data_IF_789547188835
#
_entry.id   IF_789547188835
#
_cell.length_a   1.000
_cell.length_b   1.000
_cell.length_c   1.000
_cell.angle_alpha   90.00
_cell.angle_beta   90.00
_cell.angle_gamma   90.00
#
_symmetry.space_group_name_H-M   'P 1'
#
loop_
_entity.id
_entity.type
_entity.pdbx_description
1 polymer ?
#
# COMPACT_ATOMS: atom_id res chain seq x y z
N UNK A 1 -8.20 2.77 -11.69
CA UNK A 1 -7.09 3.38 -10.71
C UNK A 1 -6.84 4.96 -11.05
N UNK A 2 -6.19 5.21 -11.84
CA UNK A 2 -5.46 6.29 -12.09
C UNK A 2 -6.86 7.50 -12.10
N UNK A 3 -7.83 7.01 -12.43
CA UNK A 3 -9.05 8.27 -12.28
C UNK A 3 -9.40 8.13 -10.72
N UNK A 4 -9.33 7.07 -9.81
CA UNK A 4 -9.79 7.61 -8.24
C UNK A 4 -8.60 8.43 -7.87
N UNK A 5 -7.06 7.69 -8.14
CA UNK A 5 -5.74 8.81 -7.43
C UNK A 5 -6.10 9.95 -7.56
N UNK A 6 -6.55 10.39 -8.81
CA UNK A 6 -6.87 11.81 -9.41
C UNK A 6 -8.28 12.41 -8.32
N UNK A 7 -9.29 11.79 -7.92
CA UNK A 7 -9.98 12.07 -7.44
C UNK A 7 -9.68 12.54 -5.86
N UNK A 8 -8.85 11.63 -5.57
CA UNK A 8 -8.20 11.32 -4.08
C UNK A 8 -7.41 12.68 -3.60
N UNK A 9 -6.41 12.32 -4.87
CA UNK A 9 -5.35 14.04 -4.65
C UNK A 9 -6.42 15.54 -4.93
N UNK A 10 -6.93 15.55 -5.71
CA UNK A 10 -7.51 16.78 -5.99
C UNK A 10 -8.50 17.01 -4.78
N UNK A 11 -9.04 16.61 -4.13
CA UNK A 11 -9.69 16.46 -2.70
C UNK A 11 -8.39 16.60 -1.82
N UNK A 12 -7.44 16.35 -1.45
CA UNK A 12 -6.72 17.10 -0.41
C UNK A 12 -6.06 17.96 -0.87
N UNK A 13 -5.41 18.72 -2.34
CA UNK A 13 -4.95 19.55 -2.57
C UNK A 13 -5.99 20.78 -2.36
N UNK A 14 -7.54 20.59 -2.74
CA UNK A 14 -8.42 21.41 -2.53
C UNK A 14 -8.98 22.20 -0.90
N UNK A 15 -8.67 20.87 -0.54
CA UNK A 15 -8.80 21.09 1.25
C UNK A 15 -7.49 21.74 2.24
N UNK A 16 -6.79 21.92 1.40
CA UNK A 16 -5.14 21.90 1.84
C UNK A 16 -4.52 21.05 2.71
N UNK A 17 -5.07 19.65 2.65
CA UNK A 17 -4.61 18.87 3.58
C UNK A 17 -3.11 18.41 3.58
N UNK A 18 -2.47 18.39 4.10
CA UNK A 18 -0.87 17.76 4.26
C UNK A 18 -0.96 16.07 4.31
N UNK A 19 0.12 15.76 3.75
CA UNK A 19 0.56 14.67 3.20
C UNK A 19 1.30 13.88 4.28
N UNK A 20 1.36 12.85 5.12
CA UNK A 20 2.46 13.13 6.28
C UNK A 20 2.87 11.54 5.50
N UNK A 21 3.48 11.28 4.55
CA UNK A 21 4.36 10.23 4.01
C UNK A 21 3.87 9.89 2.37
N UNK A 22 4.81 8.51 2.38
CA UNK A 22 4.08 8.25 1.20
C UNK A 22 3.02 7.04 0.56
N UNK A 23 2.26 7.23 -0.77
CA UNK A 23 0.72 6.89 -0.84
C UNK A 23 1.32 4.80 -0.51
N UNK A 24 0.08 4.29 -0.40
CA UNK A 24 0.57 2.85 0.11
C UNK A 24 -0.85 1.78 -1.07
N UNK A 25 -0.23 0.62 -0.84
CA UNK A 25 -1.73 -0.20 -1.34
C UNK A 25 -1.34 -0.80 0.12
N UNK A 26 -3.08 -0.82 0.18
CA UNK A 26 -3.34 -2.28 1.52
C UNK A 26 -4.17 -3.16 0.74
N UNK A 27 -3.62 -4.42 0.64
CA UNK A 27 -4.64 -5.96 0.07
C UNK A 27 -5.75 -5.82 1.40
N UNK A 28 -6.67 -6.35 0.96
CA UNK A 28 -8.07 -6.23 1.58
C UNK A 28 -8.74 -7.73 1.54
N UNK A 29 -8.13 -8.06 0.29
CA UNK A 29 -8.77 -9.59 0.12
C UNK A 29 -7.64 -10.34 -1.23
N UNK A 30 -7.43 -11.65 -0.58
CA UNK A 30 -6.48 -12.02 -2.07
C UNK A 30 -6.93 -13.45 -2.52
N UNK A 31 -7.72 -13.79 -3.31
CA UNK A 31 -7.85 -14.79 -4.08
C UNK A 31 -6.63 -15.45 -5.52
N UNK A 32 -6.08 -16.62 -4.77
CA UNK A 32 -4.78 -16.87 -5.21
C UNK A 32 -5.29 -18.05 -6.53
N UNK A 33 -6.57 -18.83 -5.86
CA UNK A 33 -7.05 -19.32 -7.12
C UNK A 33 -7.88 -18.62 -8.62
N UNK A 34 -8.45 -17.71 -8.49
CA UNK A 34 -8.55 -16.48 -9.13
C UNK A 34 -7.53 -15.43 -10.04
N UNK A 35 -6.62 -16.11 -9.29
CA UNK A 35 -5.67 -14.45 -9.38
C UNK A 35 -6.03 -12.78 -9.72
N UNK A 36 -6.71 -12.99 -8.37
CA UNK A 36 -7.93 -11.87 -7.63
C UNK A 36 -7.39 -11.11 -6.74
N UNK A 37 -7.55 -9.76 -6.01
CA UNK A 37 -7.20 -8.85 -5.07
C UNK A 37 -8.34 -7.67 -4.88
N UNK A 38 -8.77 -7.47 -4.18
CA UNK A 38 -9.13 -6.33 -3.61
C UNK A 38 -8.33 -5.74 -3.04
N UNK A 39 -7.95 -4.34 -2.79
CA UNK A 39 -7.46 -3.00 -2.92
C UNK A 39 -7.79 -1.90 -2.39
N UNK A 40 -7.37 -1.22 -1.08
CA UNK A 40 -7.43 0.04 -1.15
C UNK A 40 -6.10 0.97 -1.57
N UNK A 41 -6.19 1.92 -1.98
CA UNK A 41 -5.19 3.17 -2.71
C UNK A 41 -5.22 4.36 -1.90
N UNK A 42 -3.88 4.76 -0.82
CA UNK A 42 -4.52 5.20 0.48
C UNK A 42 -3.10 6.43 0.54
N UNK A 43 -3.40 7.63 0.65
CA UNK A 43 -2.63 8.30 0.93
C UNK A 43 -2.70 9.07 2.21
N UNK A 44 -1.76 8.97 3.48
CA UNK A 44 -1.19 9.33 5.08
C UNK A 44 -2.03 10.62 4.74
N UNK A 45 -2.19 11.11 5.85
CA UNK A 45 -2.61 12.16 6.10
C UNK A 45 -2.91 12.20 8.20
N UNK A 46 -2.47 13.80 8.37
CA UNK A 46 -3.13 13.87 9.91
C UNK A 46 -4.43 13.10 10.23
N UNK A 47 -4.66 12.93 11.33
CA UNK A 47 -6.06 13.00 11.60
C UNK A 47 -6.71 13.90 12.18
N UNK A 48 -7.77 14.77 11.22
CA UNK A 48 -8.28 16.37 12.11
C UNK A 48 -9.99 16.08 12.03
N UNK A 49 -10.76 16.25 13.26
CA UNK A 49 -11.95 16.52 12.84
C UNK A 49 -12.43 17.51 11.88
N UNK A 50 -11.85 18.27 11.18
CA UNK A 50 -12.04 19.49 10.25
C UNK A 50 -11.78 19.28 8.88
N UNK A 51 -11.70 17.88 8.75
CA UNK A 51 -11.69 17.51 7.21
C UNK A 51 -12.93 16.86 6.50
N UNK A 52 -13.34 17.83 5.59
CA UNK A 52 -15.12 17.78 5.55
C UNK A 52 -15.33 16.53 4.40
N UNK A 53 -16.57 15.90 5.28
CA UNK A 53 -16.91 14.45 4.88
C UNK A 53 -16.94 14.59 2.98
N UNK A 54 -16.66 13.36 2.54
CA UNK A 54 -16.68 13.35 1.00
C UNK A 54 -17.28 11.91 0.50
N UNK A 55 -18.51 11.97 0.01
CA UNK A 55 -19.03 10.34 -0.11
C UNK A 55 -18.73 9.55 -1.41
N UNK A 56 -17.83 9.92 -1.58
CA UNK A 56 -17.09 9.23 -2.78
C UNK A 56 -15.31 8.90 -2.11
N UNK A 57 -15.27 9.42 -0.58
CA UNK A 57 -13.81 9.16 -0.36
C UNK A 57 -13.96 8.26 0.70
N UNK A 58 -13.10 7.53 1.62
CA UNK A 58 -13.15 6.70 2.36
C UNK A 58 -11.89 7.31 3.82
N UNK A 59 -11.91 7.38 5.18
CA UNK A 59 -11.01 7.42 5.88
C UNK A 59 -11.10 6.71 6.92
N UNK A 60 -9.68 6.47 6.61
CA UNK A 60 -9.36 4.85 8.15
C UNK A 60 -8.05 5.30 8.74
N UNK A 61 -8.30 4.77 10.14
CA UNK A 61 -7.10 4.74 10.73
C UNK A 61 -7.14 2.95 10.62
N UNK A 62 -5.08 3.05 10.90
CA UNK A 62 -4.74 1.85 10.79
C UNK A 62 -3.62 1.79 12.18
N UNK A 63 -3.89 0.96 12.56
CA UNK A 63 -3.68 0.04 14.54
C UNK A 63 -2.24 0.08 13.91
N UNK A 64 -1.30 0.04 14.66
CA UNK A 64 -0.01 -0.54 14.14
C UNK A 64 -0.09 -2.04 14.71
N UNK A 65 0.67 -2.35 13.65
CA UNK A 65 0.74 -4.13 13.35
C UNK A 65 2.24 -4.71 13.23
N UNK A 66 2.59 -6.07 13.79
CA UNK A 66 3.65 -6.41 13.53
C UNK A 66 3.80 -6.58 11.97
N UNK A 67 4.65 -6.65 11.35
CA UNK A 67 5.20 -7.29 10.04
C UNK A 67 6.12 -7.82 9.64
N UNK A 68 6.01 -8.37 8.87
CA UNK A 68 7.94 -8.91 7.99
C UNK A 68 8.06 -7.98 7.07
N UNK A 69 9.21 -7.16 7.14
CA UNK A 69 9.31 -6.21 5.74
C UNK A 69 10.18 -7.08 4.58
N UNK A 70 9.95 -6.70 3.34
CA UNK A 70 10.93 -7.24 2.23
C UNK A 70 10.92 -5.23 1.23
N UNK A 71 12.78 -5.16 0.61
CA UNK A 71 12.59 -4.13 -0.17
C UNK A 71 12.51 -4.34 -1.33
N UNK A 72 11.82 -3.88 -2.15
CA UNK A 72 11.78 -3.93 -3.94
C UNK A 72 12.05 -3.30 -4.14
N UNK A 73 12.54 -3.25 -5.54
CA UNK A 73 13.60 -2.46 -6.62
C UNK A 73 13.35 -3.09 -7.68
N UNK A 74 12.56 -2.41 -8.27
CA UNK A 74 12.06 -2.63 -9.91
C UNK A 74 11.16 -1.93 -10.55
N UNK A 75 10.02 -2.56 -11.32
CA UNK A 75 9.05 -2.20 -11.83
C UNK A 75 8.02 -2.70 -10.69
N UNK A 76 6.71 -1.99 -10.65
CA UNK A 76 5.95 -2.10 -9.29
C UNK A 76 4.86 -3.39 -10.25
N UNK A 77 4.93 -3.34 -11.38
CA UNK A 77 3.76 -4.45 -12.16
C UNK A 77 4.30 -6.20 -11.81
N UNK A 78 5.52 -5.93 -11.10
CA UNK A 78 6.04 -7.24 -10.35
C UNK A 78 6.37 -7.21 -8.37
N UNK A 79 5.78 -5.92 -8.32
CA UNK A 79 5.75 -6.17 -7.13
C UNK A 79 5.70 -7.58 -6.26
N UNK A 80 4.18 -7.73 -6.57
CA UNK A 80 3.62 -9.49 -5.96
C UNK A 80 4.79 -10.04 -6.02
N UNK A 81 5.99 -10.34 -6.84
CA UNK A 81 6.92 -11.26 -6.16
C UNK A 81 7.53 -11.04 -5.41
N UNK A 82 7.45 -9.90 -4.17
CA UNK A 82 7.91 -9.16 -3.18
C UNK A 82 7.19 -10.39 -2.01
N UNK A 83 5.86 -10.53 -2.57
CA UNK A 83 4.95 -10.64 -1.41
C UNK A 83 4.73 -12.65 -1.45
N UNK A 84 4.98 -12.83 -2.82
CA UNK A 84 5.21 -14.71 -2.10
C UNK A 84 7.25 -14.84 -1.49
N UNK A 85 7.87 -14.09 -1.60
CA UNK A 85 9.09 -14.17 -1.03
C UNK A 85 9.01 -14.06 0.62
N UNK A 86 7.93 -13.34 0.83
CA UNK A 86 7.77 -12.93 2.26
C UNK A 86 6.92 -13.72 2.63
N UNK A 87 6.29 -14.53 1.80
CA UNK A 87 5.54 -15.89 1.83
C UNK A 87 6.37 -17.16 2.34
N UNK A 88 7.14 -17.44 1.33
CA UNK A 88 8.06 -18.17 1.88
C UNK A 88 9.28 -18.35 2.82
N UNK A 89 9.56 -16.75 3.12
CA UNK A 89 10.40 -16.35 3.97
C UNK A 89 9.71 -16.85 5.77
N UNK A 90 8.54 -16.72 5.87
CA UNK A 90 7.47 -17.07 6.84
C UNK A 90 7.37 -18.52 6.99
N UNK A 91 6.93 -18.85 5.83
CA UNK A 91 6.74 -20.41 6.18
C UNK A 91 7.89 -21.12 6.46
N UNK A 92 9.07 -21.19 6.04
CA UNK A 92 10.83 -21.39 6.42
C UNK A 92 10.92 -21.36 8.00
N UNK A 93 10.19 -20.32 8.80
CA UNK A 93 10.68 -19.89 9.80
C UNK A 93 9.62 -19.90 11.06
N UNK A 94 8.72 -21.05 10.25
CA UNK A 94 7.35 -21.17 11.22
C UNK A 94 6.40 -20.52 11.53
N UNK A 95 6.56 -18.70 10.90
CA UNK A 95 5.67 -17.86 11.34
C UNK A 95 4.43 -17.96 11.24
N UNK A 96 4.01 -17.28 11.77
CA UNK A 96 2.15 -17.27 11.62
C UNK A 96 2.14 -15.78 10.88
N UNK A 97 1.35 -15.90 9.74
CA UNK A 97 1.19 -14.40 8.70
C UNK A 97 -0.58 -14.22 8.56
N UNK A 98 -0.56 -13.08 8.24
CA UNK A 98 -2.01 -12.82 7.48
C UNK A 98 -2.00 -12.26 5.36
N UNK A 99 -2.20 -13.01 4.94
CA UNK A 99 -1.60 -13.17 3.72
C UNK A 99 -2.57 -11.88 2.67
N UNK A 100 -2.31 -11.00 3.56
CA UNK A 100 -2.59 -9.35 3.15
C UNK A 100 -1.66 -8.12 3.51
N UNK A 101 -1.00 -8.37 2.24
CA UNK A 101 0.28 -7.40 2.00
C UNK A 101 -0.31 -5.89 1.76
N UNK A 102 0.84 -4.89 2.04
CA UNK A 102 0.76 -3.82 2.45
C UNK A 102 2.32 -3.16 1.29
N UNK A 103 1.89 -2.65 0.09
CA UNK A 103 3.48 -1.78 -0.45
C UNK A 103 3.08 -0.12 -0.51
N UNK A 104 4.33 0.38 0.36
CA UNK A 104 4.47 1.81 0.21
C UNK A 104 5.45 1.69 -0.50
N UNK A 105 4.75 3.04 -1.65
CA UNK A 105 5.73 3.44 -2.62
C UNK A 105 6.53 4.95 -2.65
N UNK A 106 7.81 4.53 -2.37
CA UNK A 106 8.94 5.82 -2.02
C UNK A 106 9.30 6.20 -3.28
N UNK A 107 9.13 6.34 -4.69
CA UNK A 107 9.53 6.57 -6.01
C UNK A 107 8.03 6.44 -6.60
N UNK A 108 7.61 7.46 -7.13
CA UNK A 108 6.55 7.74 -7.78
C UNK A 108 7.16 7.25 -9.67
N UNK A 109 6.43 6.02 -9.66
CA UNK A 109 6.94 5.49 -11.28
C UNK A 109 6.44 6.49 -12.46
N UNK A 110 5.66 7.62 -12.30
CA UNK A 110 4.97 8.48 -13.37
C UNK A 110 6.14 9.62 -13.47
N UNK A 111 7.59 9.59 -13.05
CA UNK A 111 8.72 10.38 -13.10
C UNK A 111 9.37 9.99 -14.23
N UNK A 112 9.08 8.32 -14.43
CA UNK A 112 10.16 7.42 -15.50
C UNK A 112 11.31 7.29 -15.17
N UNK A 113 11.87 6.99 -15.77
CA UNK A 113 13.72 7.01 -15.80
C UNK A 113 13.96 5.22 -15.82
N UNK A 114 14.89 5.06 -15.28
CA UNK A 114 15.03 3.51 -14.73
C UNK A 114 14.21 2.97 -13.63
N UNK A 115 13.45 1.66 -14.14
CA UNK A 115 12.47 1.13 -13.21
C UNK A 115 13.49 0.06 -11.65
N UNK A 116 14.67 0.19 -11.85
CA UNK A 116 15.50 -0.75 -11.26
C UNK A 116 15.82 0.43 -10.25
N UNK A 117 15.74 2.02 -10.63
CA UNK A 117 15.63 2.91 -9.13
C UNK A 117 14.14 3.06 -8.42
N UNK A 118 13.15 2.52 -9.14
CA UNK A 118 12.20 2.72 -8.41
C UNK A 118 11.86 1.64 -7.02
N UNK A 119 11.57 2.49 -5.91
CA UNK A 119 11.26 1.52 -5.02
C UNK A 119 10.10 1.83 -3.95
N UNK A 120 9.61 -0.02 -3.32
CA UNK A 120 9.22 0.24 -1.97
C UNK A 120 9.04 -0.67 -1.58
N UNK A 121 8.69 0.18 -0.26
CA UNK A 121 8.56 -1.25 1.32
C UNK A 121 7.46 -2.30 0.79
N UNK A 122 7.67 -3.44 1.24
CA UNK A 122 6.42 -4.40 1.12
C UNK A 122 7.01 -5.49 2.44
N UNK A 123 5.34 -4.59 3.00
CA UNK A 123 4.77 -5.76 4.33
C UNK A 123 3.82 -7.17 4.63
N UNK A 124 4.30 -7.68 4.82
CA UNK A 124 3.33 -9.00 5.22
C UNK A 124 3.14 -9.27 6.55
N UNK A 125 1.78 -9.01 7.42
CA UNK A 125 1.45 -8.80 8.27
C UNK A 125 1.84 -9.88 9.12
N UNK A 126 2.04 -10.04 10.52
CA UNK A 126 2.35 -11.65 11.53
C UNK A 126 0.68 -11.37 11.98
N UNK A 127 0.35 -12.41 12.40
CA UNK A 127 -0.53 -13.23 13.45
C UNK A 127 0.35 -12.91 14.49
N UNK A 128 -0.23 -12.48 16.02
CA UNK A 128 0.12 -12.48 17.33
C UNK A 128 -0.09 -13.68 18.00
#
# INVERSE_FOLDING_TARGET
MLSNIATILNYINSNDIELKGDPFLEVTSWDKMEETIKFNFCFPIEKSDSIPQNAQLQFKTLAPIRVLKAEFNGNYSISNNAWYYLLDHAERNNMKIRELPIELYLVDPHVGGDPMNWKAHIFLPLID
#
